data_IF_731968540228
#
_entry.id   IF_731968540228
#
_cell.length_a   1.000
_cell.length_b   1.000
_cell.length_c   1.000
_cell.angle_alpha   90.00
_cell.angle_beta   90.00
_cell.angle_gamma   90.00
#
_symmetry.space_group_name_H-M   'P 1'
#
loop_
_entity.id
_entity.type
_entity.pdbx_description
1 polymer ?
#
# COMPACT_ATOMS: atom_id res chain seq x y z
N UNK A 1 -3.10 13.94 20.25
CA UNK A 1 -1.93 13.08 19.27
C UNK A 1 -2.71 12.64 18.67
N UNK A 2 -2.51 13.19 17.51
CA UNK A 2 -2.41 13.26 16.00
C UNK A 2 -2.69 11.67 15.90
N UNK A 3 -3.69 10.30 15.46
CA UNK A 3 -3.26 9.06 14.94
C UNK A 3 -3.37 9.36 13.92
N UNK A 4 -2.04 9.06 13.13
CA UNK A 4 -1.69 9.17 11.94
C UNK A 4 -2.12 7.41 11.62
N UNK A 5 -3.31 7.66 11.08
CA UNK A 5 -4.16 6.63 10.39
C UNK A 5 -3.00 6.15 9.22
N UNK A 6 -2.20 5.19 9.29
CA UNK A 6 -1.31 4.76 8.23
C UNK A 6 -2.29 4.55 6.98
N UNK A 7 -1.84 4.80 6.04
CA UNK A 7 -2.72 5.18 4.44
C UNK A 7 -2.95 3.44 4.08
N UNK A 8 -2.73 2.54 4.78
CA UNK A 8 -3.31 1.39 4.34
C UNK A 8 -4.65 0.96 4.65
N UNK A 9 -5.27 1.64 6.21
CA UNK A 9 -6.04 1.64 6.57
C UNK A 9 -6.94 2.44 5.69
N UNK A 10 -7.06 3.12 5.01
CA UNK A 10 -7.87 3.40 3.79
C UNK A 10 -8.19 3.09 2.39
N UNK A 11 -7.20 1.60 2.68
CA UNK A 11 -7.42 0.86 1.42
C UNK A 11 -8.73 -0.77 2.10
N UNK A 12 -9.30 -1.26 1.06
CA UNK A 12 -10.43 -1.95 1.24
C UNK A 12 -9.61 -3.42 1.16
N UNK A 13 -10.05 -4.01 2.22
CA UNK A 13 -9.49 -5.56 2.77
C UNK A 13 -10.39 -6.58 1.71
N UNK A 14 -9.74 -7.59 1.43
CA UNK A 14 -9.99 -8.54 0.50
C UNK A 14 -10.75 -9.33 1.39
N UNK A 15 -11.37 -9.72 2.25
CA UNK A 15 -12.95 -9.70 2.59
C UNK A 15 -13.75 -8.92 2.37
N UNK A 16 -13.52 -7.19 2.45
CA UNK A 16 -14.53 -6.27 2.14
C UNK A 16 -14.86 -6.68 0.23
N UNK A 17 -13.55 -6.37 -0.19
CA UNK A 17 -13.85 -6.58 -1.56
C UNK A 17 -14.64 -7.62 -2.21
N UNK A 18 -14.50 -9.26 -1.45
CA UNK A 18 -14.93 -10.15 -1.54
C UNK A 18 -16.90 -9.80 -1.60
N UNK A 19 -16.50 -9.54 -0.88
CA UNK A 19 -17.99 -9.32 0.02
C UNK A 19 -18.84 -8.28 -0.64
N UNK A 20 -18.45 -6.99 -1.27
CA UNK A 20 -19.26 -6.15 -2.45
C UNK A 20 -18.84 -6.43 -3.73
N UNK A 21 -17.83 -7.95 -4.08
CA UNK A 21 -18.11 -8.59 -5.69
C UNK A 21 -19.67 -9.64 -4.97
N UNK A 22 -19.83 -9.77 -3.81
CA UNK A 22 -20.72 -11.13 -3.89
C UNK A 22 -21.95 -10.17 -4.29
N UNK A 23 -22.31 -9.34 -3.39
CA UNK A 23 -23.33 -8.26 -3.89
C UNK A 23 -23.71 -7.27 -5.23
N UNK A 24 -22.73 -7.18 -6.15
CA UNK A 24 -22.86 -6.76 -7.12
C UNK A 24 -23.08 -8.19 -8.03
N UNK A 25 -22.53 -9.35 -7.80
CA UNK A 25 -23.33 -10.41 -8.53
C UNK A 25 -24.80 -10.77 -8.01
N UNK A 26 -24.94 -10.97 -7.04
CA UNK A 26 -26.17 -10.48 -6.68
C UNK A 26 -27.27 -10.01 -7.20
N UNK A 27 -26.78 -8.57 -7.05
CA UNK A 27 -27.99 -7.57 -7.74
C UNK A 27 -27.98 -7.55 -9.53
N UNK A 28 -26.80 -7.96 -10.08
CA UNK A 28 -27.31 -8.84 -11.54
C UNK A 28 -27.54 -9.90 -11.63
N UNK A 29 -27.78 -10.91 -10.81
CA UNK A 29 -28.66 -11.82 -10.74
C UNK A 29 -30.04 -11.34 -10.38
N UNK A 30 -30.00 -10.59 -9.42
CA UNK A 30 -31.41 -10.37 -9.29
C UNK A 30 -32.36 -9.93 -10.28
N UNK A 31 -31.50 -8.33 -11.35
CA UNK A 31 -31.44 -7.74 -12.37
C UNK A 31 -32.41 -9.17 -13.40
N UNK A 32 -31.63 -10.31 -13.64
CA UNK A 32 -32.34 -10.93 -14.22
C UNK A 32 -33.51 -11.60 -14.04
N UNK A 33 -33.34 -12.03 -12.83
CA UNK A 33 -34.55 -12.74 -12.47
C UNK A 33 -36.17 -11.83 -11.96
N UNK A 34 -35.55 -10.67 -11.87
CA UNK A 34 -37.01 -9.42 -11.86
C UNK A 34 -37.74 -9.45 -14.15
N UNK A 35 -36.74 -9.34 -14.72
CA UNK A 35 -36.74 -9.86 -16.54
C UNK A 35 -37.88 -10.60 -16.25
N UNK A 36 -37.72 -12.05 -15.92
CA UNK A 36 -38.35 -13.17 -16.24
C UNK A 36 -39.33 -12.89 -15.05
N UNK A 37 -39.67 -12.16 -14.18
CA UNK A 37 -40.63 -12.62 -13.37
C UNK A 37 -42.09 -12.08 -14.12
N UNK A 38 -42.70 -11.19 -14.84
CA UNK A 38 -43.63 -10.89 -16.26
C UNK A 38 -44.40 -12.38 -16.37
N UNK A 39 -43.47 -12.88 -17.13
CA UNK A 39 -44.22 -14.22 -17.79
C UNK A 39 -44.09 -15.12 -16.82
N UNK A 40 -43.23 -15.45 -15.41
CA UNK A 40 -43.79 -16.25 -14.70
C UNK A 40 -44.65 -16.23 -13.76
N UNK A 41 -44.86 -14.74 -13.88
CA UNK A 41 -46.32 -14.43 -12.85
C UNK A 41 -47.79 -14.76 -13.59
N UNK A 42 -47.60 -14.36 -15.48
CA UNK A 42 -48.68 -14.53 -15.61
C UNK A 42 -48.84 -16.28 -16.33
N UNK A 43 -48.01 -16.87 -15.82
CA UNK A 43 -48.23 -18.24 -15.70
C UNK A 43 -48.84 -19.02 -14.67
N UNK A 44 -48.53 -18.04 -13.55
CA UNK A 44 -48.83 -18.84 -12.17
C UNK A 44 -50.79 -18.15 -11.94
N UNK A 45 -50.66 -16.70 -12.09
CA UNK A 45 -51.70 -16.30 -11.79
C UNK A 45 -51.51 -15.00 -12.87
N UNK A 46 -52.75 -15.15 -13.70
CA UNK A 46 -53.11 -14.33 -15.23
C UNK A 46 -53.62 -12.91 -14.31
N UNK A 47 -54.49 -12.94 -13.87
CA UNK A 47 -55.58 -11.81 -13.15
C UNK A 47 -54.70 -10.76 -12.19
N UNK A 48 -53.34 -11.46 -11.48
CA UNK A 48 -52.86 -10.60 -10.53
C UNK A 48 -51.58 -10.31 -11.46
N UNK A 49 -51.25 -10.39 -12.53
CA UNK A 49 -50.50 -10.11 -13.34
C UNK A 49 -51.15 -8.69 -14.29
N UNK A 50 -52.35 -8.65 -14.64
CA UNK A 50 -53.02 -8.06 -14.94
C UNK A 50 -52.98 -6.78 -14.17
N UNK A 51 -53.47 -6.84 -12.97
CA UNK A 51 -53.66 -5.51 -12.10
C UNK A 51 -51.96 -5.09 -11.82
N UNK A 52 -50.83 -5.60 -11.94
CA UNK A 52 -49.79 -5.13 -11.92
C UNK A 52 -48.83 -4.61 -13.14
N UNK A 53 -49.24 -5.13 -14.52
CA UNK A 53 -48.70 -5.06 -15.61
C UNK A 53 -47.91 -3.94 -15.99
N UNK A 54 -48.62 -3.04 -15.84
CA UNK A 54 -47.76 -1.54 -15.70
C UNK A 54 -46.45 -1.38 -14.81
N UNK A 55 -46.72 -1.84 -13.89
CA UNK A 55 -45.38 -1.08 -13.24
C UNK A 55 -44.86 -2.47 -13.41
N UNK A 56 -44.81 -3.62 -13.26
CA UNK A 56 -43.98 -4.75 -14.17
C UNK A 56 -43.27 -4.08 -15.36
N UNK A 57 -43.91 -3.23 -16.01
CA UNK A 57 -43.59 -2.88 -17.18
C UNK A 57 -42.28 -1.95 -17.12
N UNK A 58 -42.84 -0.88 -16.70
CA UNK A 58 -42.05 0.11 -16.08
C UNK A 58 -40.37 -0.13 -15.14
N UNK A 59 -40.67 -1.22 -14.45
CA UNK A 59 -40.10 -1.92 -13.66
C UNK A 59 -38.59 -2.39 -14.75
N UNK A 60 -38.88 -3.08 -15.75
CA UNK A 60 -38.27 -4.04 -16.53
C UNK A 60 -37.88 -2.42 -17.64
N UNK A 61 -38.08 -1.82 -17.90
CA UNK A 61 -37.63 -1.01 -19.06
C UNK A 61 -36.60 0.20 -17.68
N UNK A 62 -37.12 0.51 -16.53
CA UNK A 62 -35.91 0.86 -15.97
C UNK A 62 -34.55 -0.22 -15.87
N UNK A 63 -34.59 -1.60 -15.67
CA UNK A 63 -33.57 -2.16 -15.23
C UNK A 63 -32.73 -2.89 -16.54
N UNK A 64 -33.53 -2.66 -17.91
CA UNK A 64 -33.09 -2.66 -19.01
C UNK A 64 -32.06 -1.79 -19.23
N UNK A 65 -32.49 -0.17 -19.00
CA UNK A 65 -31.64 0.92 -19.31
C UNK A 65 -30.47 0.57 -18.63
N UNK A 66 -30.66 0.11 -16.80
CA UNK A 66 -29.48 0.11 -16.49
C UNK A 66 -28.64 -1.00 -16.89
N UNK A 67 -29.20 -2.09 -16.99
CA UNK A 67 -28.11 -3.32 -18.08
C UNK A 67 -27.56 -2.93 -18.95
N UNK A 68 -28.27 -2.23 -19.98
CA UNK A 68 -27.47 -1.36 -20.92
C UNK A 68 -26.16 -0.02 -20.60
N UNK A 69 -26.36 -0.13 -20.03
CA UNK A 69 -25.36 1.21 -19.44
C UNK A 69 -23.95 -0.13 -18.60
N UNK A 70 -23.89 -1.37 -18.39
CA UNK A 70 -23.01 -1.80 -18.28
C UNK A 70 -22.06 -1.66 -16.68
N UNK A 71 -22.84 -0.47 -16.35
CA UNK A 71 -21.71 -0.09 -14.84
C UNK A 71 -22.01 -1.37 -14.11
N UNK A 72 -22.54 -2.21 -13.72
CA UNK A 72 -22.02 -3.37 -12.53
C UNK A 72 -21.00 -4.02 -13.06
N UNK A 73 -20.86 -4.50 -14.05
CA UNK A 73 -19.97 -5.68 -14.87
C UNK A 73 -18.64 -4.83 -15.01
N UNK A 74 -18.25 -3.47 -15.55
CA UNK A 74 -17.32 -2.56 -15.06
C UNK A 74 -16.80 -2.34 -13.41
N UNK A 75 -18.03 -2.17 -12.28
CA UNK A 75 -17.47 -1.72 -11.10
C UNK A 75 -17.07 -3.42 -11.40
N UNK A 76 -17.81 -5.00 -11.11
CA UNK A 76 -17.57 -5.88 -10.83
C UNK A 76 -15.83 -6.15 -11.61
N UNK A 77 -15.18 -6.04 -12.80
CA UNK A 77 -13.94 -6.31 -13.04
C UNK A 77 -13.13 -5.25 -12.61
N UNK A 78 -13.68 -4.30 -12.10
CA UNK A 78 -12.72 -3.29 -11.49
C UNK A 78 -12.40 -3.97 -9.97
N UNK A 79 -13.38 -4.25 -9.06
CA UNK A 79 -13.15 -4.69 -7.79
C UNK A 79 -12.25 -5.86 -8.00
N UNK A 80 -12.37 -6.98 -9.07
CA UNK A 80 -11.93 -8.44 -9.15
C UNK A 80 -10.22 -7.96 -9.69
N UNK A 81 -9.77 -7.12 -10.08
CA UNK A 81 -8.83 -6.47 -10.82
C UNK A 81 -7.87 -6.06 -9.13
N UNK A 82 -8.70 -5.36 -8.40
CA UNK A 82 -8.27 -5.17 -7.20
C UNK A 82 -7.93 -5.82 -6.16
N UNK A 83 -8.85 -6.94 -6.20
CA UNK A 83 -9.09 -8.12 -5.25
C UNK A 83 -7.82 -9.18 -5.51
N UNK A 84 -7.24 -8.53 -6.87
CA UNK A 84 -6.17 -9.99 -7.38
C UNK A 84 -4.69 -9.46 -6.94
N UNK A 85 -5.03 -8.03 -7.35
CA UNK A 85 -3.80 -6.68 -6.25
C UNK A 85 -3.59 -7.06 -4.83
N UNK A 86 -4.53 -6.76 -4.13
CA UNK A 86 -4.85 -7.12 -2.49
C UNK A 86 -4.06 -8.46 -2.16
N UNK A 87 -5.02 -9.29 -2.99
CA UNK A 87 -4.07 -11.08 -2.62
C UNK A 87 -2.57 -10.84 -3.01
N UNK A 88 -2.28 -10.54 -3.70
CA UNK A 88 -1.00 -10.63 -4.50
C UNK A 88 -0.24 -9.91 -3.33
N UNK A 89 -0.34 -8.67 -2.96
CA UNK A 89 0.16 -8.10 -1.86
C UNK A 89 0.10 -8.78 -0.38
N UNK A 90 -0.65 -9.45 -0.02
CA UNK A 90 -1.11 -10.19 1.15
C UNK A 90 0.14 -11.43 1.48
N UNK A 91 0.91 -11.01 2.52
CA UNK A 91 2.35 -11.29 3.19
C UNK A 91 1.64 -12.07 4.59
N UNK A 92 2.35 -13.60 4.65
CA UNK A 92 2.25 -14.28 5.79
C UNK A 92 2.43 -13.49 6.98
N UNK A 93 3.80 -12.66 6.92
CA UNK A 93 4.45 -11.85 7.91
C UNK A 93 4.53 -10.36 7.52
N UNK A 94 3.96 -9.50 7.38
CA UNK A 94 4.32 -8.02 7.15
C UNK A 94 5.53 -7.36 7.50
N UNK A 95 5.95 -7.37 8.82
CA UNK A 95 6.50 -7.34 9.34
C UNK A 95 8.18 -7.20 8.44
N UNK A 96 8.33 -8.82 8.38
CA UNK A 96 9.35 -9.06 7.18
C UNK A 96 8.98 -9.39 5.80
N UNK A 97 8.26 -8.77 5.39
CA UNK A 97 7.78 -8.65 3.91
C UNK A 97 8.46 -7.93 2.85
N UNK A 98 7.62 -6.99 2.25
CA UNK A 98 8.31 -6.50 0.85
C UNK A 98 8.12 -5.16 1.19
N UNK A 99 8.99 -4.17 2.24
CA UNK A 99 8.62 -3.25 2.70
C UNK A 99 10.38 -2.71 2.98
N UNK A 100 10.57 -1.44 3.23
CA UNK A 100 11.89 -0.78 3.04
C UNK A 100 12.81 -0.47 1.73
N UNK A 101 13.98 -0.90 2.16
CA UNK A 101 14.95 -0.87 0.76
C UNK A 101 14.45 -1.81 -0.14
N UNK A 102 13.95 -3.26 -0.02
CA UNK A 102 13.22 -4.21 -1.06
C UNK A 102 12.12 -3.67 -2.08
N UNK A 103 11.16 -2.74 -1.44
CA UNK A 103 10.25 -1.81 -2.32
C UNK A 103 11.35 -1.27 -3.32
N UNK A 104 11.72 -0.60 -2.75
CA UNK A 104 12.71 1.30 -3.22
C UNK A 104 13.52 0.26 -4.46
N UNK A 105 14.13 -1.21 -3.99
CA UNK A 105 15.03 -1.43 -5.25
C UNK A 105 13.88 -2.17 -6.67
N UNK A 106 12.86 -2.56 -5.76
CA UNK A 106 11.65 -3.31 -7.03
C UNK A 106 10.55 -2.59 -7.63
N UNK A 107 10.54 -0.93 -6.81
CA UNK A 107 9.74 0.12 -7.55
C UNK A 107 10.90 1.18 -7.36
N UNK A 108 11.67 1.32 -8.25
CA UNK A 108 12.82 2.86 -7.90
C UNK A 108 12.11 4.11 -8.29
N UNK A 109 10.97 4.22 -8.62
CA UNK A 109 10.27 5.19 -8.72
C UNK A 109 9.93 6.03 -7.65
N UNK A 110 9.42 5.13 -6.26
CA UNK A 110 9.46 5.40 -5.39
C UNK A 110 10.10 6.09 -4.43
N UNK A 111 11.24 5.69 -4.67
CA UNK A 111 12.34 6.24 -3.88
C UNK A 111 12.94 7.73 -4.84
N UNK A 112 12.61 7.59 -6.40
CA UNK A 112 13.57 8.75 -6.77
C UNK A 112 12.41 9.64 -6.78
N UNK A 113 11.59 9.53 -6.61
CA UNK A 113 10.38 10.68 -6.54
C UNK A 113 10.82 11.39 -5.02
N UNK A 114 10.73 10.17 -3.63
CA UNK A 114 11.33 10.92 -2.72
C UNK A 114 12.44 11.90 -2.50
N UNK A 115 13.54 10.97 -2.98
CA UNK A 115 14.67 11.90 -3.10
C UNK A 115 14.92 12.66 -3.81
N UNK A 116 14.34 12.98 -4.88
CA UNK A 116 14.58 14.48 -5.54
C UNK A 116 13.33 15.13 -4.74
N UNK A 117 12.11 15.02 -4.52
CA UNK A 117 11.42 15.77 -3.51
C UNK A 117 12.19 16.45 -2.57
N UNK A 118 13.22 15.90 -1.58
CA UNK A 118 14.36 16.19 -0.53
C UNK A 118 15.00 17.17 -1.42
N UNK A 119 15.78 16.72 -2.07
CA UNK A 119 17.05 17.92 -3.03
C UNK A 119 16.44 18.79 -3.57
N UNK A 120 15.15 18.95 -4.15
CA UNK A 120 14.40 19.67 -5.13
C UNK A 120 14.39 21.18 -3.83
N UNK A 121 13.52 20.69 -2.89
CA UNK A 121 13.09 21.68 -1.61
C UNK A 121 14.41 21.97 -0.88
N UNK A 122 15.38 21.08 -0.68
CA UNK A 122 16.56 21.78 -0.02
C UNK A 122 17.48 22.72 -0.98
N UNK A 123 17.27 22.76 -2.13
CA UNK A 123 17.69 23.24 -3.61
C UNK A 123 17.15 24.99 -3.74
N UNK A 124 15.94 24.63 -3.12
CA UNK A 124 14.53 25.54 -3.24
C UNK A 124 14.85 26.97 -1.79
N UNK A 125 15.21 26.66 -0.97
CA UNK A 125 15.37 26.50 0.19
C UNK A 125 16.93 27.37 0.18
N UNK A 126 17.91 26.63 -0.30
CA UNK A 126 19.10 27.69 -0.84
C UNK A 126 19.28 28.84 -1.27
N UNK A 127 17.70 28.89 -2.33
CA UNK A 127 18.05 29.73 -3.07
C UNK A 127 17.65 30.79 -1.96
N UNK A 128 16.56 31.03 -1.36
CA UNK A 128 16.14 31.68 -0.31
C UNK A 128 17.13 32.23 0.67
N UNK A 129 18.30 31.70 0.99
CA UNK A 129 19.26 32.00 1.52
C UNK A 129 19.55 30.95 3.03
N UNK A 130 18.34 29.91 3.41
CA UNK A 130 18.18 29.57 4.06
C UNK A 130 19.34 27.76 3.90
N UNK A 131 19.81 27.79 5.07
CA UNK A 131 21.21 26.85 5.09
C UNK A 131 20.52 25.46 5.30
N UNK A 132 20.02 24.45 4.74
CA UNK A 132 19.34 22.83 4.80
C UNK A 132 20.18 21.69 4.41
N UNK A 133 20.78 20.73 5.27
CA UNK A 133 21.32 19.95 5.53
C UNK A 133 20.67 18.35 5.10
N UNK A 134 20.15 17.84 4.26
CA UNK A 134 19.16 16.60 4.34
C UNK A 134 20.39 15.36 4.41
N UNK A 135 19.53 14.53 5.69
CA UNK A 135 20.06 13.18 5.69
C UNK A 135 19.08 12.40 5.02
N UNK A 136 19.66 11.49 4.22
CA UNK A 136 18.81 10.56 3.46
C UNK A 136 18.96 9.36 4.15
N UNK A 137 18.26 8.51 4.59
CA UNK A 137 18.32 7.05 5.23
C UNK A 137 17.67 6.45 4.39
N UNK A 138 18.26 5.11 4.08
CA UNK A 138 17.56 3.92 3.52
C UNK A 138 17.72 2.81 4.91
N UNK A 139 16.33 2.52 4.75
CA UNK A 139 15.71 1.40 5.92
C UNK A 139 15.78 0.14 5.52
N UNK A 140 15.57 -0.89 6.21
CA UNK A 140 15.76 -2.20 6.06
C UNK A 140 17.06 -2.92 5.41
N UNK A 141 17.86 -2.38 5.83
CA UNK A 141 18.99 -2.83 4.79
C UNK A 141 19.20 -3.91 5.32
N UNK A 142 20.15 -4.65 4.49
CA UNK A 142 20.35 -6.43 4.71
C UNK A 142 21.85 -6.51 4.08
N UNK A 143 21.81 -5.98 3.23
CA UNK A 143 23.16 -5.75 2.73
C UNK A 143 23.99 -4.94 2.21
N UNK A 144 25.33 -4.51 1.42
CA UNK A 144 26.03 -3.50 1.04
C UNK A 144 25.59 -3.22 -0.31
N UNK A 145 24.95 -4.02 -1.20
CA UNK A 145 24.93 -4.29 -2.39
C UNK A 145 23.30 -3.36 -2.91
N UNK A 146 22.45 -3.54 -1.75
CA UNK A 146 21.56 -3.35 -1.35
C UNK A 146 21.41 -1.79 -0.95
N UNK A 147 22.39 -0.86 -0.48
CA UNK A 147 22.82 0.18 0.12
C UNK A 147 23.36 1.22 -1.40
N UNK A 148 24.41 0.50 -2.00
CA UNK A 148 24.67 1.09 -3.20
C UNK A 148 24.11 1.60 -4.04
N UNK A 149 23.46 0.51 -4.29
CA UNK A 149 21.68 0.38 -5.38
C UNK A 149 21.15 1.58 -4.99
N UNK A 150 20.72 1.90 -4.00
CA UNK A 150 20.02 3.32 -3.60
C UNK A 150 21.05 4.61 -3.40
N UNK A 151 22.06 4.65 -3.16
CA UNK A 151 23.31 5.03 -3.14
C UNK A 151 23.50 6.34 -4.22
N UNK A 152 23.38 4.78 -5.57
CA UNK A 152 23.42 5.09 -6.72
C UNK A 152 22.55 5.85 -7.33
N UNK A 153 21.30 6.21 -6.99
CA UNK A 153 19.78 6.71 -7.20
C UNK A 153 20.01 8.12 -7.06
N UNK A 154 20.45 7.88 -5.18
CA UNK A 154 20.84 9.16 -4.99
C UNK A 154 21.74 10.64 -5.35
N UNK A 155 22.86 9.69 -6.10
CA UNK A 155 24.01 10.15 -6.92
C UNK A 155 23.54 10.86 -8.41
N UNK A 156 23.02 10.21 -8.90
CA UNK A 156 22.15 10.42 -10.15
C UNK A 156 21.18 11.57 -10.16
N UNK A 157 20.19 11.51 -9.23
CA UNK A 157 19.04 12.84 -9.03
C UNK A 157 19.99 13.63 -8.36
N UNK A 158 20.43 13.76 -7.57
CA UNK A 158 21.40 15.01 -7.02
C UNK A 158 21.87 15.86 -8.07
N UNK A 159 22.87 14.95 -9.21
CA UNK A 159 23.30 15.80 -10.65
C UNK A 159 22.45 16.23 -11.08
N UNK A 160 20.75 15.30 -11.54
CA UNK A 160 19.94 16.25 -11.96
C UNK A 160 19.72 17.50 -11.63
N UNK A 161 19.52 17.75 -10.39
CA UNK A 161 18.81 19.04 -9.29
C UNK A 161 19.88 19.96 -9.51
N UNK A 162 21.18 19.27 -9.17
CA UNK A 162 22.21 20.16 -9.34
C UNK A 162 22.15 21.12 -10.29
N UNK A 163 22.00 20.68 -11.92
CA UNK A 163 22.38 20.75 -13.18
C UNK A 163 20.56 21.78 -13.16
N UNK A 164 19.30 21.16 -12.63
CA UNK A 164 17.96 22.13 -12.89
C UNK A 164 18.19 23.09 -12.01
N UNK A 165 18.72 23.09 -11.06
CA UNK A 165 18.42 24.26 -10.20
C UNK A 165 19.56 24.99 -9.95
N UNK A 166 21.05 24.76 -10.88
CA UNK A 166 21.98 25.59 -10.64
C UNK A 166 22.75 25.80 -9.06
N UNK A 167 21.92 24.89 -7.82
CA UNK A 167 22.75 24.42 -6.40
C UNK A 167 23.41 23.18 -6.14
N UNK A 168 24.71 23.37 -5.82
CA UNK A 168 25.01 22.18 -5.18
C UNK A 168 24.91 21.88 -4.00
N UNK A 169 23.53 20.99 -3.73
CA UNK A 169 22.61 20.60 -2.30
C UNK A 169 23.60 19.61 -1.53
N UNK A 170 24.70 20.36 -0.63
CA UNK A 170 25.32 19.39 0.35
C UNK A 170 23.86 18.17 1.14
N UNK A 171 24.06 17.29 1.34
CA UNK A 171 23.73 16.20 1.99
C UNK A 171 24.50 15.04 2.17
N UNK A 172 23.90 14.08 3.72
CA UNK A 172 24.46 12.97 4.01
C UNK A 172 23.78 11.98 3.86
N UNK A 173 24.58 10.64 3.52
CA UNK A 173 23.24 9.55 3.22
C UNK A 173 23.97 8.78 3.64
N UNK A 174 22.78 8.05 4.23
CA UNK A 174 23.11 6.80 5.67
C UNK A 174 22.18 5.72 5.80
N UNK A 175 21.93 5.55 6.72
CA UNK A 175 21.32 3.61 6.95
C UNK A 175 20.84 3.68 8.18
N UNK A 176 19.29 3.00 8.25
CA UNK A 176 18.90 2.58 9.36
C UNK A 176 19.60 0.70 9.51
N UNK A 177 20.05 1.04 10.64
CA UNK A 177 20.42 -0.48 10.95
C UNK A 177 19.52 -0.97 12.09
N UNK A 178 18.95 -1.77 11.57
CA UNK A 178 17.88 -2.67 12.06
C UNK A 178 17.52 -3.80 11.97
N UNK A 179 17.90 -4.15 10.40
CA UNK A 179 18.35 -5.68 10.37
C UNK A 179 19.64 -6.58 10.75
N UNK A 180 19.59 -7.45 11.35
CA UNK A 180 20.71 -7.89 12.43
C UNK A 180 21.97 -8.79 11.55
N UNK A 181 21.49 -9.06 10.25
CA UNK A 181 22.63 -9.18 9.64
C UNK A 181 23.48 -7.70 8.74
N UNK A 182 22.96 -6.71 8.57
CA UNK A 182 23.29 -5.30 8.95
C UNK A 182 24.53 -4.84 9.94
N UNK A 183 23.85 -5.19 10.95
CA UNK A 183 24.68 -4.70 12.18
C UNK A 183 26.17 -6.02 11.96
N UNK A 184 25.56 -7.42 11.84
CA UNK A 184 27.10 -7.76 11.63
C UNK A 184 27.94 -7.39 10.76
N UNK A 185 27.48 -7.15 9.81
CA UNK A 185 27.97 -6.46 8.54
C UNK A 185 28.50 -5.05 8.34
N UNK A 186 28.24 -4.28 9.15
CA UNK A 186 28.07 -2.72 9.54
C UNK A 186 29.52 -2.19 9.08
N UNK A 187 30.61 -3.06 9.05
CA UNK A 187 31.92 -2.44 8.57
C UNK A 187 32.28 -1.97 7.07
N UNK A 188 31.39 -2.99 6.67
CA UNK A 188 31.41 -2.71 4.80
C UNK A 188 30.36 -1.47 4.22
N UNK A 189 29.60 -1.89 5.60
CA UNK A 189 28.17 -0.88 4.77
C UNK A 189 28.66 0.78 5.67
N UNK A 190 30.02 0.89 5.89
CA UNK A 190 29.99 2.34 6.50
C UNK A 190 31.29 2.76 5.81
N UNK A 191 31.77 2.16 4.51
CA UNK A 191 32.56 2.36 3.48
C UNK A 191 31.54 3.60 2.32
N UNK A 192 29.69 3.23 2.76
CA UNK A 192 29.24 3.97 1.96
C UNK A 192 28.52 5.14 2.41
N UNK A 193 28.31 4.56 3.75
CA UNK A 193 27.21 5.49 4.66
C UNK A 193 27.83 6.16 5.83
N UNK A 194 27.64 7.77 5.36
CA UNK A 194 28.30 8.45 6.24
C UNK A 194 27.75 8.57 7.81
N UNK A 195 26.44 7.84 8.00
CA UNK A 195 26.04 7.48 9.83
C UNK A 195 25.40 6.26 9.78
N UNK A 196 24.57 5.89 10.64
CA UNK A 196 24.15 5.00 10.91
C UNK A 196 22.61 5.46 12.30
N UNK A 197 21.64 5.54 12.11
CA UNK A 197 20.61 5.46 12.72
C UNK A 197 19.91 3.77 13.47
N UNK A 198 20.10 3.29 14.36
CA UNK A 198 19.82 2.17 14.82
C UNK A 198 18.10 2.31 15.00
N UNK A 199 17.35 1.31 14.47
CA UNK A 199 16.19 1.33 14.50
C UNK A 199 15.88 0.44 15.68
N UNK A 200 15.98 0.56 16.62
CA UNK A 200 15.50 -0.38 17.51
C UNK A 200 14.61 -1.25 18.31
N UNK A 201 13.40 -0.76 17.61
CA UNK A 201 11.77 -1.48 17.54
C UNK A 201 12.50 -2.32 16.81
N UNK A 202 12.49 -2.56 15.17
CA UNK A 202 12.85 -3.08 14.38
C UNK A 202 13.82 -4.44 14.89
N UNK A 203 14.80 -4.12 15.41
CA UNK A 203 16.47 -4.68 15.75
C UNK A 203 15.92 -5.81 16.80
N UNK A 204 15.43 -5.17 17.97
CA UNK A 204 14.66 -5.74 18.86
C UNK A 204 13.55 -6.95 18.69
N UNK A 205 12.98 -6.91 17.89
CA UNK A 205 11.88 -7.53 17.10
C UNK A 205 12.61 -8.78 16.50
N UNK A 206 13.84 -8.45 15.69
CA UNK A 206 14.60 -9.19 15.32
C UNK A 206 15.68 -10.31 15.95
N UNK A 207 16.50 -9.58 17.14
CA UNK A 207 17.32 -10.16 18.06
C UNK A 207 16.34 -11.15 18.66
N UNK A 208 15.20 -10.59 19.32
CA UNK A 208 14.62 -11.61 20.05
C UNK A 208 13.28 -12.60 19.31
N UNK A 209 13.86 -12.44 18.15
CA UNK A 209 12.99 -13.55 16.95
C UNK A 209 11.17 -13.26 17.85
N UNK A 210 10.78 -12.45 18.01
CA UNK A 210 9.31 -12.18 18.32
C UNK A 210 8.36 -10.88 17.27
N UNK A 211 7.28 -11.10 17.69
CA UNK A 211 6.59 -9.60 17.04
C UNK A 211 6.04 -8.93 18.25
N UNK A 212 6.09 -7.47 18.36
CA UNK A 212 6.16 -7.05 19.59
C UNK A 212 4.53 -7.04 19.80
N UNK A 213 3.93 -7.26 18.83
CA UNK A 213 2.33 -7.37 19.68
C UNK A 213 2.20 -8.49 19.96
N UNK A 214 1.94 -9.67 19.55
CA UNK A 214 2.38 -10.81 20.08
C UNK A 214 2.82 -11.50 21.30
N UNK A 215 4.45 -10.82 21.36
CA UNK A 215 4.79 -10.63 22.81
C UNK A 215 3.73 -9.88 23.73
N UNK A 216 3.48 -8.59 23.80
CA UNK A 216 2.76 -8.07 24.68
C UNK A 216 1.89 -8.49 25.34
N UNK A 217 0.81 -9.44 24.54
CA UNK A 217 -0.53 -9.69 24.96
C UNK A 217 -0.29 -11.76 24.97
N UNK A 218 0.65 -12.27 24.94
CA UNK A 218 0.62 -13.96 25.11
C UNK A 218 1.56 -14.11 26.24
N UNK A 219 2.73 -13.23 26.30
CA UNK A 219 3.96 -14.18 27.08
C UNK A 219 4.82 -13.32 27.81
N UNK A 220 4.88 -12.18 28.13
CA UNK A 220 5.81 -10.79 28.19
C UNK A 220 5.48 -10.57 29.30
N UNK A 221 3.97 -10.24 30.18
CA UNK A 221 3.57 -10.47 31.44
C UNK A 221 3.68 -11.71 32.33
N UNK A 222 3.64 -13.03 31.65
CA UNK A 222 4.57 -14.33 32.41
C UNK A 222 5.84 -13.94 32.84
N UNK A 223 6.61 -13.26 31.60
CA UNK A 223 8.19 -13.49 31.71
C UNK A 223 7.91 -12.56 32.89
N UNK A 224 7.00 -10.92 33.07
CA UNK A 224 8.16 -10.46 34.24
C UNK A 224 7.94 -11.03 35.64
N UNK A 225 6.57 -11.70 35.71
CA UNK A 225 6.20 -12.26 36.87
C UNK A 225 6.96 -13.20 37.15
N UNK A 226 7.28 -14.24 36.68
CA UNK A 226 7.65 -15.28 36.74
C UNK A 226 9.94 -15.29 36.76
N UNK A 227 10.06 -14.22 36.37
CA UNK A 227 11.54 -13.85 36.02
C UNK A 227 12.34 -14.87 35.19
#
# INVERSE_FOLDING_TARGET
>A
ACSTRRLHEFLPTAAQLEMEITHLRHLRDTIKGIEELPETLKLLNPGLYQKYADGLGRLNEAMTTFKESHLEEDVIVKKEKTLRKVRSLAEVNPMLGHRGVRLGITFPEIYSMQIQAVLEAAALCAKEGLVVYPEIMVPQVATVEELMRIHSYVKRIHKIVELTHGIDVQYKFGSMLEVVRACMRAGRMAEDAEFFSFGTNDLTQATFSFSREDAENKFLPAYNETG
#
